data_IF_615477531663
#
_entry.id   IF_615477531663
#
_cell.length_a   1.000
_cell.length_b   1.000
_cell.length_c   1.000
_cell.angle_alpha   90.00
_cell.angle_beta   90.00
_cell.angle_gamma   90.00
#
_symmetry.space_group_name_H-M   'P 1'
#
loop_
_entity.id
_entity.type
_entity.pdbx_description
1 polymer ?
#
# COMPACT_ATOMS: atom_id res chain seq x y z
N UNK A 1 -8.30 -54.64 -7.93
CA UNK A 1 -8.61 -53.41 -7.21
C UNK A 1 -9.33 -52.47 -8.03
N UNK A 2 -10.82 -51.48 -7.95
CA UNK A 2 -11.07 -50.73 -8.87
C UNK A 2 -10.70 -49.67 -8.57
N UNK A 3 -10.45 -48.83 -9.23
CA UNK A 3 -9.80 -47.16 -9.98
C UNK A 3 -11.27 -46.38 -9.79
N UNK A 4 -11.12 -45.19 -9.73
CA UNK A 4 -11.56 -44.10 -9.84
C UNK A 4 -12.31 -44.25 -11.40
N UNK A 5 -13.83 -43.98 -12.12
CA UNK A 5 -14.43 -44.01 -13.13
C UNK A 5 -13.89 -42.74 -13.58
N UNK A 6 -14.16 -42.54 -14.73
CA UNK A 6 -14.00 -41.59 -15.85
C UNK A 6 -14.98 -39.89 -15.36
N UNK A 7 -16.21 -40.56 -15.13
CA UNK A 7 -16.75 -39.48 -14.19
C UNK A 7 -16.17 -38.73 -12.84
N UNK A 8 -15.43 -39.68 -12.20
CA UNK A 8 -15.37 -39.29 -11.00
C UNK A 8 -13.74 -38.37 -11.33
N UNK A 9 -13.26 -38.97 -12.07
CA UNK A 9 -11.93 -38.47 -12.28
C UNK A 9 -12.33 -36.93 -13.35
N UNK A 10 -13.43 -36.75 -13.87
CA UNK A 10 -13.67 -35.30 -14.45
C UNK A 10 -14.00 -34.50 -13.17
N UNK A 11 -14.70 -34.83 -12.58
CA UNK A 11 -15.45 -34.21 -11.30
C UNK A 11 -14.21 -33.85 -10.55
N UNK A 12 -13.32 -35.02 -10.15
CA UNK A 12 -12.27 -34.04 -9.10
C UNK A 12 -11.14 -33.24 -10.12
N UNK A 13 -11.19 -33.77 -11.32
CA UNK A 13 -10.28 -32.86 -11.84
C UNK A 13 -10.69 -31.01 -11.43
N UNK A 14 -12.31 -30.82 -12.06
CA UNK A 14 -12.71 -29.78 -12.00
C UNK A 14 -12.94 -28.99 -10.55
N UNK A 15 -12.85 -30.13 -9.63
CA UNK A 15 -12.96 -29.43 -7.99
C UNK A 15 -11.13 -28.96 -8.04
N UNK A 16 -10.38 -29.73 -8.12
CA UNK A 16 -8.97 -29.73 -8.39
C UNK A 16 -8.41 -27.89 -9.01
N UNK A 17 -8.85 -28.12 -9.67
CA UNK A 17 -8.90 -26.47 -10.47
C UNK A 17 -8.95 -25.17 -9.87
N UNK A 18 -10.83 -25.59 -8.82
CA UNK A 18 -10.58 -24.85 -8.28
C UNK A 18 -10.22 -24.34 -6.94
N UNK A 19 -9.46 -25.36 -6.84
CA UNK A 19 -8.71 -25.22 -5.15
C UNK A 19 -7.69 -24.37 -5.04
N UNK A 20 -7.29 -23.32 -3.69
CA UNK A 20 -6.83 -22.24 -3.54
C UNK A 20 -5.42 -23.70 -3.13
N UNK A 21 -4.37 -23.10 -3.33
CA UNK A 21 -2.58 -23.92 -3.47
C UNK A 21 -2.47 -24.05 -1.82
N UNK A 22 -3.51 -23.34 -1.02
CA UNK A 22 -3.18 -23.87 0.58
C UNK A 22 -4.10 -25.02 0.60
N UNK A 23 -5.16 -25.29 -0.06
CA UNK A 23 -5.97 -26.63 0.23
C UNK A 23 -5.75 -27.59 -0.46
N UNK A 24 -4.87 -27.75 -1.96
CA UNK A 24 -4.54 -28.29 -2.44
C UNK A 24 -3.25 -29.10 -1.74
N UNK A 25 -2.30 -28.35 -0.89
CA UNK A 25 -1.49 -28.39 -0.09
C UNK A 25 -1.85 -29.59 0.76
N UNK A 26 -2.83 -29.19 1.81
CA UNK A 26 -3.40 -30.22 2.56
C UNK A 26 -4.32 -31.20 2.02
N UNK A 27 -5.31 -31.32 1.46
CA UNK A 27 -5.72 -32.29 0.39
C UNK A 27 -4.73 -33.58 0.15
N UNK A 28 -3.37 -32.81 -0.26
CA UNK A 28 -1.80 -33.68 -0.39
C UNK A 28 -1.61 -33.80 0.15
N UNK A 29 -1.49 -33.44 1.69
CA UNK A 29 -1.00 -33.94 2.85
C UNK A 29 -1.77 -35.51 3.40
N UNK A 30 -3.51 -35.25 3.77
CA UNK A 30 -4.41 -36.06 4.09
C UNK A 30 -4.34 -37.39 3.06
N UNK A 31 -4.13 -36.87 1.50
CA UNK A 31 -4.52 -38.21 0.68
C UNK A 31 -3.18 -38.85 1.14
N UNK A 32 -1.81 -38.92 1.47
CA UNK A 32 -0.33 -39.41 1.25
C UNK A 32 -0.48 -40.51 1.93
N UNK A 33 -1.03 -41.20 3.04
CA UNK A 33 -1.02 -41.90 4.06
C UNK A 33 -2.07 -42.92 3.79
N UNK A 34 -2.93 -42.47 2.86
CA UNK A 34 -4.36 -43.48 2.35
C UNK A 34 -3.52 -44.18 1.75
N UNK A 35 -4.01 -45.65 1.87
CA UNK A 35 -4.23 -46.94 0.63
C UNK A 35 -4.85 -46.99 0.06
N UNK A 36 -4.63 -48.13 -1.21
CA UNK A 36 -5.58 -48.37 -2.16
C UNK A 36 -5.70 -47.81 -3.12
N UNK A 37 -5.90 -48.08 -4.17
CA UNK A 37 -6.21 -47.97 -5.76
C UNK A 37 -6.70 -46.45 -5.87
N UNK A 38 -7.58 -46.15 -5.76
CA UNK A 38 -8.33 -44.84 -5.52
C UNK A 38 -7.59 -43.56 -5.27
N UNK A 39 -6.83 -43.86 -3.71
CA UNK A 39 -6.02 -42.84 -3.35
C UNK A 39 -4.66 -42.57 -4.39
N UNK A 40 -4.40 -44.03 -4.84
CA UNK A 40 -3.21 -43.79 -5.51
C UNK A 40 -3.44 -42.65 -6.91
N UNK A 41 -4.72 -43.29 -7.39
CA UNK A 41 -5.13 -42.04 -8.90
C UNK A 41 -5.08 -40.67 -8.36
N UNK A 42 -6.11 -40.28 -7.21
CA UNK A 42 -6.04 -39.09 -6.78
C UNK A 42 -4.90 -38.78 -6.24
N UNK A 43 -3.46 -39.21 -5.98
CA UNK A 43 -2.15 -38.71 -6.02
C UNK A 43 -1.62 -38.57 -7.14
N UNK A 44 -1.89 -39.01 -7.86
CA UNK A 44 -1.45 -38.55 -9.16
C UNK A 44 -2.11 -37.31 -9.73
N UNK A 45 -3.43 -37.74 -9.43
CA UNK A 45 -4.27 -36.29 -9.79
C UNK A 45 -3.69 -35.15 -9.40
N UNK A 46 -3.59 -34.97 -7.95
CA UNK A 46 -3.06 -33.68 -6.96
C UNK A 46 -1.78 -33.32 -7.37
N UNK A 47 -0.76 -34.42 -7.96
CA UNK A 47 0.81 -34.06 -8.33
C UNK A 47 0.38 -33.64 -9.82
N UNK A 48 -0.27 -33.97 -10.79
CA UNK A 48 -0.10 -33.17 -11.78
C UNK A 48 -0.82 -31.99 -11.83
N UNK A 49 -1.95 -31.62 -11.08
CA UNK A 49 -2.01 -30.46 -10.88
C UNK A 49 -1.48 -29.32 -10.16
N UNK A 50 -0.73 -29.63 -9.32
CA UNK A 50 0.41 -28.61 -8.44
C UNK A 50 1.40 -28.88 -9.54
N UNK A 51 1.89 -29.69 -10.26
CA UNK A 51 2.84 -29.60 -11.23
C UNK A 51 2.43 -28.19 -12.46
N UNK A 52 1.00 -28.91 -12.93
CA UNK A 52 0.68 -27.83 -13.87
C UNK A 52 0.51 -26.24 -13.53
N UNK A 53 0.35 -26.14 -11.75
CA UNK A 53 0.55 -24.62 -11.31
C UNK A 53 2.15 -24.12 -11.39
N UNK A 54 2.66 -25.07 -10.83
CA UNK A 54 4.20 -24.76 -11.32
C UNK A 54 4.79 -24.22 -12.45
N UNK A 55 4.30 -25.34 -13.64
CA UNK A 55 4.61 -24.70 -14.84
C UNK A 55 3.88 -23.32 -14.98
N UNK A 56 2.79 -23.55 -14.94
CA UNK A 56 1.89 -22.27 -15.36
C UNK A 56 2.77 -20.96 -14.82
N UNK A 57 3.08 -20.66 -13.11
CA UNK A 57 3.51 -19.55 -12.19
C UNK A 57 5.28 -19.20 -13.32
N UNK A 58 5.79 -20.10 -13.25
CA UNK A 58 7.03 -20.53 -14.36
C UNK A 58 7.46 -19.75 -15.75
N UNK A 59 6.44 -20.29 -16.46
CA UNK A 59 6.16 -19.67 -17.79
C UNK A 59 5.17 -18.15 -17.80
N UNK A 60 4.63 -17.69 -17.15
CA UNK A 60 3.27 -16.80 -16.85
C UNK A 60 4.14 -16.22 -15.74
N UNK A 61 5.37 -15.78 -15.54
CA UNK A 61 5.98 -15.36 -14.26
C UNK A 61 6.00 -14.04 -14.70
N UNK A 62 6.45 -13.46 -16.44
CA UNK A 62 6.79 -12.42 -16.53
C UNK A 62 5.51 -11.58 -16.25
N UNK A 63 3.86 -11.91 -17.39
CA UNK A 63 3.11 -11.62 -16.87
C UNK A 63 2.04 -11.57 -15.75
N UNK A 64 2.78 -12.37 -14.89
CA UNK A 64 1.57 -12.65 -13.79
C UNK A 64 1.03 -11.46 -12.81
N UNK A 65 1.67 -10.46 -12.79
CA UNK A 65 1.40 -9.27 -12.10
C UNK A 65 0.07 -8.44 -12.78
N UNK A 66 0.42 -8.76 -14.36
CA UNK A 66 -0.86 -8.27 -14.98
C UNK A 66 -2.49 -8.46 -14.52
N UNK A 67 -2.33 -9.71 -14.29
CA UNK A 67 -3.92 -10.01 -14.14
C UNK A 67 -4.48 -9.69 -12.84
N UNK A 68 -3.66 -8.56 -12.66
CA UNK A 68 -4.20 -8.24 -10.89
C UNK A 68 -4.11 -6.64 -10.97
N UNK A 69 -5.08 -5.78 -10.28
CA UNK A 69 -4.99 -4.57 -9.77
C UNK A 69 -3.79 -4.44 -8.96
N UNK A 70 -2.92 -2.96 -9.29
CA UNK A 70 -1.48 -2.33 -8.54
C UNK A 70 -2.37 -1.91 -6.88
N UNK A 71 -1.39 -2.62 -6.27
CA UNK A 71 -2.01 -2.33 -4.66
C UNK A 71 -1.54 -1.04 -4.28
N UNK A 72 -1.20 0.13 -4.86
CA UNK A 72 -0.56 1.22 -5.15
C UNK A 72 -1.90 2.03 -5.54
N UNK A 73 -2.79 1.20 -6.07
CA UNK A 73 -3.94 1.67 -6.87
C UNK A 73 -3.66 2.52 -8.38
N UNK A 74 -2.49 2.77 -8.60
CA UNK A 74 -1.50 3.63 -10.15
C UNK A 74 -2.12 3.02 -11.43
N UNK A 75 -3.12 3.36 -12.28
CA UNK A 75 -3.92 2.81 -12.94
C UNK A 75 -2.48 1.97 -14.18
N UNK A 76 -2.47 0.97 -14.19
CA UNK A 76 -1.48 -0.19 -15.06
C UNK A 76 -2.00 -0.53 -16.49
N UNK A 77 -1.27 -1.10 -17.28
CA UNK A 77 -1.87 -2.48 -18.28
C UNK A 77 -2.32 -3.50 -17.17
N UNK A 78 -3.77 -3.70 -17.74
CA UNK A 78 -4.14 -5.12 -16.77
C UNK A 78 -4.93 -5.87 -17.20
N UNK A 79 -4.98 -6.90 -17.19
CA UNK A 79 -6.01 -8.15 -18.08
C UNK A 79 -6.81 -8.76 -16.79
N UNK A 80 -7.50 -9.08 -16.63
CA UNK A 80 -9.00 -10.05 -16.22
C UNK A 80 -8.03 -11.15 -15.73
N UNK A 81 -8.30 -10.98 -14.52
CA UNK A 81 -7.79 -12.42 -14.17
C UNK A 81 -8.34 -13.86 -14.52
N UNK A 82 -9.92 -14.21 -14.94
CA UNK A 82 -9.95 -15.29 -15.72
C UNK A 82 -9.07 -15.41 -16.87
N UNK A 83 -8.89 -14.71 -17.67
CA UNK A 83 -8.16 -15.18 -18.58
C UNK A 83 -6.53 -15.77 -18.62
N UNK A 84 -5.51 -15.38 -17.73
CA UNK A 84 -4.44 -16.71 -17.13
C UNK A 84 -4.63 -17.98 -17.08
N UNK A 85 -5.52 -18.51 -16.33
CA UNK A 85 -5.84 -19.69 -16.48
C UNK A 85 -6.30 -20.50 -18.25
N UNK A 86 -7.10 -19.43 -18.46
CA UNK A 86 -7.48 -20.26 -20.05
C UNK A 86 -5.90 -20.31 -20.77
N UNK A 87 -5.51 -18.84 -20.68
CA UNK A 87 -4.31 -18.96 -22.32
C UNK A 87 -3.78 -19.49 -21.63
N UNK A 88 -3.08 -20.63 -20.56
CA UNK A 88 -2.29 -20.89 -19.65
C UNK A 88 -2.60 -22.72 -20.72
N UNK A 89 -3.88 -22.83 -20.71
CA UNK A 89 -4.97 -24.42 -21.13
C UNK A 89 -4.34 -24.62 -22.24
N UNK A 90 -4.78 -23.07 -23.16
CA UNK A 90 -5.26 -23.37 -24.40
C UNK A 90 -3.54 -23.32 -25.08
N UNK A 91 -2.17 -22.46 -24.27
CA UNK A 91 -0.91 -22.93 -24.77
C UNK A 91 -0.61 -24.10 -23.88
N UNK A 92 -0.74 -24.64 -23.42
CA UNK A 92 -0.46 -25.98 -23.01
C UNK A 92 -0.76 -27.07 -23.58
N UNK A 93 -2.05 -26.84 -24.07
CA UNK A 93 -2.74 -28.29 -24.90
C UNK A 93 -2.31 -28.12 -26.55
N UNK A 94 -1.50 -26.90 -27.14
CA UNK A 94 -1.15 -27.02 -28.04
C UNK A 94 0.29 -27.61 -28.44
N UNK A 95 1.19 -27.28 -27.01
CA UNK A 95 2.56 -27.87 -26.99
C UNK A 95 3.04 -28.95 -26.14
N UNK A 96 1.78 -30.16 -26.00
CA UNK A 96 2.19 -31.04 -24.57
C UNK A 96 3.44 -31.80 -24.64
N UNK A 97 3.92 -31.61 -25.99
CA UNK A 97 5.25 -32.71 -25.42
C UNK A 97 6.16 -31.97 -24.93
N UNK A 98 6.44 -30.68 -24.72
CA UNK A 98 7.44 -29.58 -24.14
C UNK A 98 7.14 -29.48 -22.92
N UNK A 99 5.91 -29.82 -22.28
CA UNK A 99 5.32 -29.46 -21.07
C UNK A 99 6.67 -30.15 -19.79
N UNK A 100 6.89 -31.14 -20.17
CA UNK A 100 7.62 -32.85 -19.46
C UNK A 100 8.97 -31.49 -19.50
N UNK A 101 9.59 -30.84 -20.34
CA UNK A 101 10.83 -30.17 -20.22
C UNK A 101 11.06 -29.15 -19.54
N UNK A 102 9.55 -28.81 -18.71
CA UNK A 102 9.74 -27.22 -17.56
C UNK A 102 10.22 -28.03 -16.35
N UNK A 103 9.98 -29.06 -16.46
CA UNK A 103 10.23 -29.91 -14.63
C UNK A 103 11.73 -29.97 -14.29
N UNK A 104 12.56 -29.76 -15.44
CA UNK A 104 14.18 -30.01 -15.14
C UNK A 104 15.02 -28.50 -15.48
N UNK A 105 16.16 -28.66 -14.87
CA UNK A 105 16.97 -27.43 -15.32
C UNK A 105 17.42 -27.03 -16.40
N UNK A 106 17.64 -27.81 -17.35
CA UNK A 106 17.45 -27.23 -18.70
C UNK A 106 17.20 -28.35 -19.77
N UNK A 107 16.43 -27.45 -20.94
CA UNK A 107 16.28 -26.54 -21.16
C UNK A 107 15.11 -25.77 -20.81
N UNK A 108 14.30 -25.20 -19.72
CA UNK A 108 13.25 -24.81 -19.28
C UNK A 108 12.89 -23.34 -19.84
N UNK A 109 13.86 -22.69 -19.72
CA UNK A 109 13.26 -21.47 -20.07
C UNK A 109 13.21 -21.17 -21.66
N UNK A 110 13.48 -21.26 -22.78
CA UNK A 110 13.51 -21.53 -24.06
C UNK A 110 12.40 -22.46 -24.11
N UNK A 111 11.86 -23.44 -23.24
CA UNK A 111 10.15 -23.50 -23.64
C UNK A 111 9.35 -22.96 -23.33
N UNK A 112 9.72 -22.78 -22.22
CA UNK A 112 8.83 -21.24 -21.24
C UNK A 112 8.69 -20.18 -22.27
N UNK A 113 9.51 -19.48 -23.06
CA UNK A 113 9.74 -18.88 -23.83
C UNK A 113 8.45 -19.46 -25.13
N UNK A 114 8.69 -19.95 -25.79
CA UNK A 114 8.32 -21.03 -26.64
C UNK A 114 6.51 -21.22 -26.26
N UNK A 115 6.38 -21.38 -25.35
CA UNK A 115 5.26 -21.59 -24.93
C UNK A 115 4.18 -20.32 -24.94
N UNK A 116 5.18 -18.98 -24.61
CA UNK A 116 4.35 -17.66 -24.78
C UNK A 116 4.34 -17.09 -25.84
N UNK A 117 5.06 -17.56 -27.02
CA UNK A 117 5.05 -17.45 -27.99
C UNK A 117 3.75 -18.04 -28.93
N UNK A 118 3.70 -18.98 -28.40
CA UNK A 118 2.07 -20.30 -28.61
C UNK A 118 1.22 -19.39 -28.37
N UNK A 119 1.22 -18.64 -27.09
CA UNK A 119 -0.07 -18.30 -26.27
C UNK A 119 -0.03 -16.96 -26.90
N UNK A 120 0.65 -16.25 -27.52
CA UNK A 120 0.31 -14.86 -28.17
C UNK A 120 -0.03 -15.00 -29.86
N UNK A 121 0.21 -16.54 -30.25
CA UNK A 121 -0.26 -16.93 -31.67
C UNK A 121 -2.25 -17.08 -31.16
N UNK A 122 -2.01 -18.15 -29.94
CA UNK A 122 -3.34 -18.26 -29.80
C UNK A 122 -4.60 -17.26 -29.65
N UNK A 123 -3.78 -15.78 -28.88
CA UNK A 123 -4.53 -15.13 -28.51
C UNK A 123 -4.97 -14.48 -29.98
N UNK A 124 -4.11 -14.23 -31.18
CA UNK A 124 -4.15 -13.32 -32.26
C UNK A 124 -5.36 -14.68 -33.09
N UNK A 125 -5.23 -16.06 -33.02
CA UNK A 125 -5.72 -16.52 -34.03
C UNK A 125 -7.19 -16.95 -33.58
N UNK A 126 -7.85 -17.66 -32.23
CA UNK A 126 -8.29 -17.60 -31.72
C UNK A 126 -8.48 -17.00 -30.16
N UNK A 127 -9.35 -16.11 -30.51
CA UNK A 127 -9.53 -14.87 -29.34
C UNK A 127 -10.39 -14.93 -28.55
N UNK A 128 -11.61 -15.50 -28.95
CA UNK A 128 -12.57 -16.48 -27.94
C UNK A 128 -12.26 -17.75 -26.92
N UNK A 129 -11.48 -18.13 -27.28
CA UNK A 129 -10.95 -19.38 -26.50
C UNK A 129 -10.38 -18.56 -24.85
N UNK A 130 -9.31 -17.58 -25.32
CA UNK A 130 -8.58 -16.77 -24.32
C UNK A 130 -9.18 -15.66 -23.49
N UNK A 131 -9.84 -15.11 -24.14
CA UNK A 131 -10.83 -14.33 -24.03
C UNK A 131 -12.43 -13.84 -24.45
N UNK A 132 -13.20 -14.39 -23.82
CA UNK A 132 -14.22 -14.29 -24.69
C UNK A 132 -15.36 -13.29 -24.23
N UNK A 133 -15.84 -12.71 -25.52
CA UNK A 133 -16.39 -11.05 -25.28
C UNK A 133 -16.92 -10.90 -26.64
N UNK A 134 -16.91 -11.32 -28.17
CA UNK A 134 -17.19 -10.45 -29.55
C UNK A 134 -16.42 -9.34 -29.29
N UNK A 135 -17.25 -8.81 -30.44
CA UNK A 135 -16.35 -7.44 -31.04
C UNK A 135 -16.19 -6.11 -30.07
N UNK A 136 -16.70 -5.99 -28.55
CA UNK A 136 -16.21 -5.21 -27.68
C UNK A 136 -14.59 -4.58 -27.77
N UNK A 137 -14.75 -3.25 -28.15
CA UNK A 137 -13.58 -2.54 -28.51
C UNK A 137 -12.42 -2.75 -27.44
N UNK A 138 -13.01 -2.79 -26.20
CA UNK A 138 -12.00 -2.71 -25.01
C UNK A 138 -11.66 -3.89 -25.13
N UNK A 139 -12.32 -5.06 -24.88
CA UNK A 139 -11.44 -6.28 -25.45
C UNK A 139 -10.36 -6.38 -26.59
N UNK A 140 -10.71 -5.80 -27.79
CA UNK A 140 -10.16 -6.33 -28.76
C UNK A 140 -8.40 -5.51 -28.42
N UNK A 141 -9.05 -4.27 -28.22
CA UNK A 141 -7.54 -3.65 -27.73
C UNK A 141 -6.62 -4.32 -26.71
N UNK A 142 -7.46 -4.95 -25.47
CA UNK A 142 -6.73 -5.55 -24.58
C UNK A 142 -6.52 -7.08 -24.93
N UNK A 143 -6.69 -7.57 -26.23
CA UNK A 143 -6.06 -8.70 -26.77
C UNK A 143 -5.03 -8.59 -27.89
N UNK A 144 -5.21 -7.42 -28.05
CA UNK A 144 -3.86 -6.80 -28.62
C UNK A 144 -2.73 -6.65 -28.20
N UNK A 145 -3.12 -5.89 -26.86
CA UNK A 145 -2.04 -5.87 -25.60
C UNK A 145 -1.38 -6.99 -24.94
N UNK A 146 -1.98 -7.94 -24.96
CA UNK A 146 -1.86 -9.56 -24.26
C UNK A 146 -0.91 -9.90 -25.52
N UNK A 147 -0.67 -9.93 -26.84
CA UNK A 147 -0.37 -10.57 -27.48
C UNK A 147 1.03 -9.96 -27.53
N UNK A 148 0.46 -8.42 -27.96
CA UNK A 148 1.85 -8.08 -27.13
C UNK A 148 3.17 -8.08 -26.43
N UNK A 149 2.83 -8.36 -25.28
CA UNK A 149 3.36 -8.73 -24.13
C UNK A 149 3.92 -10.10 -23.81
N UNK A 150 3.43 -11.17 -24.79
CA UNK A 150 3.50 -12.44 -24.66
C UNK A 150 4.77 -12.66 -25.26
N UNK A 151 4.70 -11.84 -26.76
CA UNK A 151 5.53 -11.75 -27.81
C UNK A 151 7.36 -11.65 -27.39
N UNK A 152 6.96 -10.23 -26.03
CA UNK A 152 8.08 -9.74 -25.05
C UNK A 152 8.33 -10.47 -24.16
N UNK A 153 7.89 -11.69 -23.84
CA UNK A 153 7.77 -12.08 -22.37
C UNK A 153 8.94 -13.04 -22.15
N UNK A 154 10.34 -12.89 -23.65
CA UNK A 154 11.31 -13.90 -23.25
C UNK A 154 12.33 -12.44 -22.93
N UNK A 155 12.27 -11.50 -23.48
CA UNK A 155 12.98 -10.37 -22.90
C UNK A 155 12.23 -9.82 -21.71
N UNK A 156 11.64 -9.89 -21.18
CA UNK A 156 11.21 -9.26 -20.00
C UNK A 156 11.75 -10.58 -18.87
N UNK A 157 11.52 -12.00 -19.34
CA UNK A 157 12.07 -12.50 -17.90
C UNK A 157 13.49 -12.10 -18.12
N UNK A 158 14.37 -12.01 -19.08
CA UNK A 158 16.13 -11.85 -19.47
C UNK A 158 16.23 -10.34 -18.13
N UNK A 159 15.11 -9.61 -18.22
CA UNK A 159 15.00 -8.17 -17.67
C UNK A 159 14.73 -8.19 -16.05
N UNK A 160 14.05 -8.93 -15.80
CA UNK A 160 13.34 -9.09 -14.19
C UNK A 160 14.36 -9.62 -13.40
N UNK A 161 15.47 -10.14 -13.51
CA UNK A 161 16.28 -10.24 -12.19
C UNK A 161 17.50 -9.21 -12.24
N UNK A 162 17.32 -8.07 -13.31
CA UNK A 162 18.29 -6.58 -13.25
C UNK A 162 17.67 -5.63 -12.73
N UNK A 163 16.07 -5.85 -12.54
CA UNK A 163 15.41 -4.71 -12.18
C UNK A 163 15.59 -4.09 -10.86
N UNK A 164 16.13 -4.92 -9.57
CA UNK A 164 16.42 -4.63 -8.68
C UNK A 164 17.70 -3.41 -8.76
N UNK A 165 18.28 -3.93 -9.44
CA UNK A 165 20.00 -3.14 -9.69
C UNK A 165 19.73 -1.57 -10.67
N UNK A 166 18.51 -1.75 -11.71
CA UNK A 166 18.26 -0.34 -12.18
C UNK A 166 17.60 0.50 -11.19
N UNK A 167 16.77 0.12 -10.36
CA UNK A 167 15.97 0.47 -9.39
C UNK A 167 16.57 1.46 -8.40
N UNK A 168 18.00 1.29 -8.30
CA UNK A 168 19.00 1.55 -7.10
C UNK A 168 20.25 2.70 -7.81
N UNK A 169 21.44 2.36 -7.96
CA UNK A 169 22.02 3.50 -8.83
C UNK A 169 23.26 2.52 -9.67
N UNK A 170 22.83 2.12 -10.54
CA UNK A 170 23.49 1.50 -11.72
C UNK A 170 24.26 2.24 -12.22
N UNK A 171 25.81 1.22 -12.94
CA UNK A 171 26.64 1.83 -12.95
C UNK A 171 26.64 1.96 -14.87
N UNK A 172 27.34 2.41 -15.74
CA UNK A 172 27.61 2.72 -17.06
C UNK A 172 27.08 1.66 -17.49
N UNK A 173 27.53 0.25 -16.80
CA UNK A 173 27.50 -1.54 -18.01
C UNK A 173 26.03 -1.73 -17.90
N UNK A 174 25.19 -1.19 -16.77
CA UNK A 174 23.82 -1.75 -16.65
C UNK A 174 23.22 -0.92 -16.93
N UNK A 175 23.14 0.63 -17.17
CA UNK A 175 22.45 1.51 -17.61
C UNK A 175 22.73 1.05 -19.53
N UNK A 176 23.57 0.85 -19.68
CA UNK A 176 23.56 0.12 -21.47
C UNK A 176 22.89 -0.87 -21.35
N UNK A 177 23.19 -2.02 -20.50
CA UNK A 177 22.50 -3.05 -21.25
C UNK A 177 20.58 -3.16 -20.65
N UNK A 178 20.21 -2.25 -20.27
CA UNK A 178 19.05 -1.21 -19.94
C UNK A 178 18.26 -0.99 -21.50
N UNK A 179 19.11 0.42 -21.85
CA UNK A 179 19.22 0.89 -23.41
C UNK A 179 19.13 -0.30 -23.72
N UNK A 180 19.97 -0.95 -24.15
CA UNK A 180 20.29 -2.44 -25.14
C UNK A 180 18.97 -3.27 -25.48
N UNK A 181 18.51 -3.53 -24.30
CA UNK A 181 17.21 -4.28 -23.99
C UNK A 181 16.05 -3.42 -24.78
N UNK A 182 15.90 -2.55 -24.25
CA UNK A 182 14.78 -1.24 -24.68
C UNK A 182 14.66 -1.24 -26.43
N UNK A 183 16.31 -1.12 -27.07
CA UNK A 183 16.22 -1.01 -28.22
C UNK A 183 15.92 -2.23 -28.71
N UNK A 184 16.49 -3.91 -28.31
CA UNK A 184 16.18 -5.10 -28.77
C UNK A 184 14.41 -5.11 -28.84
N UNK A 185 14.03 -4.74 -28.13
CA UNK A 185 12.51 -5.02 -27.99
C UNK A 185 11.68 -3.89 -28.85
N UNK A 186 12.11 -2.93 -29.42
CA UNK A 186 11.70 -2.17 -29.94
C UNK A 186 12.18 -2.89 -31.36
N UNK A 187 13.35 -3.36 -31.55
CA UNK A 187 13.55 -4.33 -33.08
C UNK A 187 12.63 -5.22 -33.27
N UNK A 188 11.92 -6.20 -32.14
CA UNK A 188 10.73 -6.98 -32.16
C UNK A 188 9.33 -6.34 -32.53
N UNK A 189 9.36 -5.29 -31.95
CA UNK A 189 8.09 -4.33 -32.33
C UNK A 189 7.75 -2.75 -31.98
N UNK A 190 7.29 -2.11 -32.87
CA UNK A 190 7.56 -0.49 -32.86
C UNK A 190 7.30 -0.03 -31.43
N UNK A 191 6.45 -0.56 -30.79
CA UNK A 191 5.94 0.04 -29.54
C UNK A 191 6.12 -1.06 -28.01
N UNK A 192 7.41 -1.92 -28.76
CA UNK A 192 8.12 -2.95 -27.65
C UNK A 192 8.89 -2.27 -27.06
N UNK A 193 9.23 -1.17 -26.98
CA UNK A 193 10.02 -0.61 -25.40
C UNK A 193 9.41 -0.30 -24.60
N UNK A 194 7.89 0.05 -24.90
CA UNK A 194 6.56 0.78 -23.47
C UNK A 194 6.51 -0.90 -23.16
N UNK A 195 6.14 -2.10 -24.17
CA UNK A 195 5.45 -2.91 -23.37
C UNK A 195 6.11 -3.58 -22.45
N UNK A 196 7.54 -3.61 -22.51
CA UNK A 196 8.20 -4.18 -21.72
C UNK A 196 8.77 -3.42 -20.70
N UNK A 197 8.22 -1.78 -20.77
CA UNK A 197 8.21 -0.99 -19.65
C UNK A 197 6.78 -1.31 -18.69
N UNK A 198 5.77 -1.63 -19.33
CA UNK A 198 4.58 -1.99 -18.67
C UNK A 198 4.48 -3.32 -18.06
N UNK A 199 5.59 -4.33 -18.57
CA UNK A 199 5.08 -5.62 -17.94
C UNK A 199 6.43 -5.27 -16.68
N UNK A 200 7.84 -4.66 -16.97
CA UNK A 200 8.30 -4.20 -16.30
C UNK A 200 7.59 -3.43 -14.68
N UNK A 201 7.03 -2.41 -14.89
CA UNK A 201 5.82 -1.79 -13.73
C UNK A 201 5.53 -2.53 -13.04
N UNK A 202 4.90 -3.61 -13.69
CA UNK A 202 3.64 -4.59 -12.98
C UNK A 202 4.55 -5.36 -11.90
N UNK A 203 5.65 -5.45 -11.84
CA UNK A 203 6.35 -5.96 -10.96
C UNK A 203 6.93 -4.98 -9.68
N UNK A 204 7.07 -3.91 -9.87
CA UNK A 204 7.01 -2.77 -9.05
C UNK A 204 6.26 -2.56 -7.68
N UNK A 205 6.60 -2.81 -6.74
CA UNK A 205 5.68 -2.82 -5.57
C UNK A 205 5.23 -0.88 -5.03
N UNK A 206 5.88 -0.18 -5.89
CA UNK A 206 5.52 1.43 -5.70
C UNK A 206 5.65 1.81 -7.10
N UNK A 207 4.27 2.58 -7.98
CA UNK A 207 4.48 2.97 -8.97
C UNK A 207 6.00 4.25 -9.22
N UNK A 208 5.69 5.14 -8.27
CA UNK A 208 6.60 6.30 -8.41
C UNK A 208 8.51 5.32 -9.03
N UNK A 209 8.46 4.24 -8.40
CA UNK A 209 9.92 4.02 -9.12
C UNK A 209 10.20 3.78 -10.28
N UNK A 210 9.20 3.38 -11.26
CA UNK A 210 9.42 3.49 -13.10
C UNK A 210 10.24 4.71 -13.65
N UNK A 211 10.31 6.09 -12.74
CA UNK A 211 10.91 7.25 -13.06
C UNK A 211 12.57 6.79 -13.27
N UNK A 212 12.79 6.17 -12.15
CA UNK A 212 14.07 5.81 -11.86
C UNK A 212 14.54 4.88 -13.40
N UNK A 213 14.01 4.21 -13.81
CA UNK A 213 14.03 3.37 -15.49
C UNK A 213 13.98 4.23 -16.15
N UNK A 214 12.78 5.21 -16.35
CA UNK A 214 12.24 5.99 -17.41
C UNK A 214 13.21 7.01 -17.65
N UNK A 215 14.14 7.41 -16.85
CA UNK A 215 15.32 8.22 -16.50
C UNK A 215 16.76 7.58 -17.31
N UNK A 216 16.55 6.49 -17.04
CA UNK A 216 17.80 5.61 -17.26
C UNK A 216 17.75 5.32 -18.60
N UNK A 217 16.68 5.39 -19.21
CA UNK A 217 16.02 4.93 -20.81
C UNK A 217 16.61 5.33 -22.26
N UNK A 218 16.79 7.05 -21.96
CA UNK A 218 17.95 7.47 -22.16
C UNK A 218 18.06 9.07 -21.84
N UNK A 219 19.22 9.41 -22.04
CA UNK A 219 20.10 10.82 -21.61
C UNK A 219 18.75 12.07 -21.59
N UNK A 220 17.53 11.88 -23.02
CA UNK A 220 17.19 13.32 -23.12
C UNK A 220 15.29 12.99 -22.66
N UNK A 221 15.51 11.87 -21.48
CA UNK A 221 14.51 11.40 -20.84
C UNK A 221 14.05 12.27 -19.88
N UNK A 222 15.09 12.78 -19.23
CA UNK A 222 15.48 13.73 -18.15
C UNK A 222 14.61 15.30 -18.40
N UNK A 223 14.61 15.72 -19.59
CA UNK A 223 14.33 16.95 -19.87
C UNK A 223 12.49 16.40 -20.13
N UNK A 224 11.52 16.93 -19.83
CA UNK A 224 9.88 17.14 -19.66
C UNK A 224 9.73 17.26 -21.25
N UNK A 225 10.08 17.87 -22.16
CA UNK A 225 9.63 18.35 -23.08
C UNK A 225 9.79 17.04 -24.06
N UNK A 226 10.89 15.91 -23.97
CA UNK A 226 11.17 14.87 -24.68
C UNK A 226 9.68 14.06 -24.02
N UNK A 227 9.63 13.42 -22.90
CA UNK A 227 9.14 12.46 -22.39
C UNK A 227 7.77 13.02 -22.85
N UNK A 228 7.54 13.91 -22.41
CA UNK A 228 5.67 14.41 -22.44
C UNK A 228 5.33 14.23 -23.91
N UNK A 229 6.60 14.53 -25.01
CA UNK A 229 6.00 14.05 -26.74
C UNK A 229 6.00 12.21 -26.86
N UNK A 230 6.83 11.84 -26.08
CA UNK A 230 6.98 10.38 -25.75
C UNK A 230 5.71 9.55 -25.40
N UNK A 231 5.65 7.97 -25.69
CA UNK A 231 4.75 6.95 -25.74
C UNK A 231 5.06 6.80 -23.94
N UNK A 232 6.11 7.01 -23.62
CA UNK A 232 6.50 7.05 -22.21
C UNK A 232 5.88 8.01 -21.08
N UNK A 233 5.21 9.03 -21.43
CA UNK A 233 4.45 9.90 -21.07
C UNK A 233 3.14 9.55 -20.29
N UNK A 234 2.60 8.82 -20.52
CA UNK A 234 2.05 7.80 -19.93
C UNK A 234 2.19 7.02 -18.49
N UNK A 235 3.20 6.77 -18.19
CA UNK A 235 3.80 6.66 -17.08
C UNK A 235 3.50 7.75 -15.60
N UNK A 236 4.44 8.90 -16.58
CA UNK A 236 3.84 9.84 -15.51
C UNK A 236 2.86 10.90 -14.91
N UNK A 237 2.09 10.70 -16.29
CA UNK A 237 0.10 11.15 -16.40
C UNK A 237 -0.40 10.08 -15.36
N UNK A 238 0.17 9.14 -15.52
CA UNK A 238 -0.90 8.11 -14.28
C UNK A 238 -0.47 8.46 -13.19
N UNK A 239 0.76 8.67 -12.40
CA UNK A 239 1.64 9.06 -11.48
C UNK A 239 0.78 10.36 -11.19
N UNK A 240 0.77 11.27 -12.20
CA UNK A 240 -0.01 12.63 -12.00
C UNK A 240 -1.57 12.56 -11.30
N UNK A 241 -2.14 11.89 -12.46
CA UNK A 241 -3.55 11.51 -12.01
C UNK A 241 -3.84 10.72 -10.98
N UNK A 242 -2.71 10.06 -10.35
CA UNK A 242 -2.89 9.61 -9.44
C UNK A 242 -2.60 10.39 -7.90
N UNK A 243 -1.93 11.31 -8.06
CA UNK A 243 -1.92 12.60 -7.08
C UNK A 243 -3.19 13.01 -6.69
N UNK A 244 -3.80 13.44 -7.79
CA UNK A 244 -4.80 14.57 -8.09
C UNK A 244 -6.12 13.83 -7.40
N UNK A 245 -6.79 12.59 -8.01
CA UNK A 245 -7.34 11.91 -7.36
C UNK A 245 -7.14 11.84 -5.67
N UNK A 246 -6.00 11.38 -5.07
CA UNK A 246 -5.63 11.67 -3.72
C UNK A 246 -6.03 12.60 -2.90
N UNK A 247 -5.47 13.61 -3.69
CA UNK A 247 -5.11 14.87 -3.54
C UNK A 247 -6.99 15.54 -2.92
N UNK A 248 -7.95 15.00 -4.11
CA UNK A 248 -9.45 15.02 -3.71
C UNK A 248 -9.99 14.59 -2.59
N UNK A 249 -9.27 13.15 -2.45
CA UNK A 249 -9.91 12.35 -1.20
C UNK A 249 -9.24 13.21 -0.18
N UNK A 250 -8.28 13.60 -0.02
CA UNK A 250 -7.64 14.31 1.33
C UNK A 250 -8.37 15.62 1.52
N UNK A 251 -8.61 16.45 0.59
CA UNK A 251 -9.49 17.53 0.44
C UNK A 251 -10.81 17.35 0.89
N UNK A 252 -11.47 16.13 0.89
CA UNK A 252 -13.05 15.98 0.93
C UNK A 252 -13.09 15.25 2.12
N UNK A 253 -11.86 14.78 3.20
CA UNK A 253 -12.16 14.09 4.04
C UNK A 253 -12.42 14.96 5.47
N UNK A 254 -13.48 14.66 6.29
CA UNK A 254 -13.97 15.62 7.68
C UNK A 254 -13.75 15.20 8.51
N UNK A 255 -12.91 15.38 9.58
CA UNK A 255 -12.15 15.16 11.07
C UNK A 255 -13.41 14.42 11.97
N UNK A 256 -14.04 15.23 12.10
CA UNK A 256 -14.85 15.10 13.09
C UNK A 256 -16.22 14.06 12.47
N UNK A 257 -16.36 14.01 11.31
CA UNK A 257 -17.56 13.03 10.57
C UNK A 257 -16.75 11.47 9.91
N UNK A 258 -15.88 11.70 9.40
CA UNK A 258 -15.08 10.44 8.50
C UNK A 258 -14.15 9.65 9.73
N UNK A 259 -14.05 9.85 10.98
CA UNK A 259 -13.32 9.01 12.05
C UNK A 259 -11.96 7.90 11.36
N UNK A 260 -13.09 6.91 10.79
CA UNK A 260 -13.04 5.92 10.16
C UNK A 260 -11.55 5.35 8.99
N UNK A 261 -11.81 7.08 8.20
CA UNK A 261 -11.13 7.27 7.16
C UNK A 261 -9.66 8.10 7.04
N UNK A 262 -9.36 8.25 8.83
CA UNK A 262 -8.01 9.03 9.19
C UNK A 262 -6.93 8.25 8.95
N UNK A 263 -7.01 6.38 8.44
CA UNK A 263 -5.61 5.78 7.93
C UNK A 263 -5.76 5.86 6.67
N UNK A 264 -6.70 6.24 5.71
CA UNK A 264 -6.48 6.09 4.68
C UNK A 264 -6.10 7.63 4.04
N UNK A 265 -6.15 8.66 4.68
CA UNK A 265 -5.75 9.88 4.44
C UNK A 265 -4.07 9.98 4.93
N UNK A 266 -3.66 9.53 6.18
CA UNK A 266 -2.37 9.56 6.13
C UNK A 266 -1.92 8.68 4.99
N UNK A 267 -2.24 7.37 4.42
CA UNK A 267 -2.20 6.44 3.68
C UNK A 267 -2.01 7.68 2.21
N UNK A 268 -2.59 8.02 1.76
CA UNK A 268 -2.91 9.14 0.65
C UNK A 268 -1.59 10.29 1.02
N UNK A 269 -1.62 10.80 1.99
CA UNK A 269 -0.70 11.58 1.97
C UNK A 269 1.09 11.34 1.87
N UNK A 270 1.32 10.32 2.62
CA UNK A 270 2.48 9.57 2.63
C UNK A 270 3.00 9.04 0.67
N UNK A 271 1.67 8.51 0.55
CA UNK A 271 1.79 8.45 -1.18
C UNK A 271 2.14 9.41 -1.79
N UNK A 272 1.18 10.85 -1.85
CA UNK A 272 1.63 11.93 -2.67
C UNK A 272 3.09 12.52 -2.20
N UNK A 273 3.19 12.53 -0.76
CA UNK A 273 4.67 12.57 -0.88
C UNK A 273 6.17 12.04 -0.93
N UNK A 274 5.53 10.81 -1.44
CA UNK A 274 6.78 9.75 -1.74
C UNK A 274 6.75 10.39 -3.39
N UNK A 275 5.97 10.57 -3.94
CA UNK A 275 5.39 10.54 -5.27
C UNK A 275 5.74 11.95 -5.88
N UNK A 276 5.60 13.01 -5.19
CA UNK A 276 5.86 14.07 -5.85
C UNK A 276 7.63 14.58 -5.37
N UNK A 277 8.27 13.57 -4.26
CA UNK A 277 9.43 14.06 -3.76
C UNK A 277 10.73 13.42 -4.75
N UNK A 278 9.76 12.27 -5.57
CA UNK A 278 10.60 11.15 -6.57
C UNK A 278 10.73 12.05 -7.98
N UNK A 279 9.24 12.62 -8.36
CA UNK A 279 9.37 13.53 -9.27
C UNK A 279 10.43 14.88 -9.71
N UNK A 280 10.57 15.66 -8.43
CA UNK A 280 11.30 16.36 -8.28
C UNK A 280 13.26 15.65 -8.34
N UNK A 281 13.26 14.94 -7.88
CA UNK A 281 14.38 13.89 -8.07
C UNK A 281 14.95 13.76 -9.52
N UNK A 282 13.78 13.15 -10.27
CA UNK A 282 14.10 12.34 -11.55
C UNK A 282 13.46 13.40 -12.80
N UNK A 283 12.95 14.20 -12.60
CA UNK A 283 12.13 15.21 -13.52
C UNK A 283 12.36 16.60 -13.67
N UNK A 284 13.28 17.16 -14.26
CA UNK A 284 13.02 18.79 -14.15
C UNK A 284 11.33 19.68 -15.14
N UNK A 285 10.73 19.65 -13.96
CA UNK A 285 9.82 20.19 -14.41
C UNK A 285 9.28 21.90 -15.24
N UNK A 286 8.87 22.07 -16.02
CA UNK A 286 8.40 23.45 -16.13
C UNK A 286 7.34 23.39 -15.42
N UNK A 287 7.77 24.61 -14.96
CA UNK A 287 6.43 25.35 -14.17
C UNK A 287 5.11 25.75 -14.74
N UNK A 288 5.10 26.39 -15.92
CA UNK A 288 4.24 26.66 -17.03
C UNK A 288 3.36 25.12 -18.13
N UNK A 289 4.45 23.72 -17.97
CA UNK A 289 3.66 22.84 -18.52
C UNK A 289 2.50 22.32 -18.00
N UNK A 290 1.67 21.59 -18.34
CA UNK A 290 0.70 21.00 -17.91
C UNK A 290 0.98 20.00 -16.74
N UNK A 291 1.95 19.05 -16.64
CA UNK A 291 2.35 18.40 -15.41
C UNK A 291 2.99 20.05 -14.35
N UNK A 292 3.78 20.44 -14.78
CA UNK A 292 4.21 21.14 -13.77
C UNK A 292 3.33 22.10 -12.71
N UNK A 293 2.32 22.41 -13.85
CA UNK A 293 0.67 22.97 -13.39
C UNK A 293 0.04 21.90 -11.91
N UNK A 294 0.28 20.51 -13.03
CA UNK A 294 -0.90 19.74 -12.15
C UNK A 294 -0.36 19.62 -10.63
N UNK A 295 1.40 19.02 -10.83
CA UNK A 295 2.18 18.91 -9.73
C UNK A 295 1.90 20.05 -8.54
N UNK A 296 1.91 21.48 -9.30
CA UNK A 296 1.78 22.26 -8.10
C UNK A 296 0.84 22.91 -7.71
N UNK A 297 -0.48 22.37 -8.28
CA UNK A 297 -1.76 22.81 -7.49
C UNK A 297 -2.33 21.41 -6.85
N UNK A 298 -1.45 20.00 -6.90
CA UNK A 298 -1.54 19.06 -6.05
C UNK A 298 -0.83 19.50 -4.56
N UNK A 299 -0.01 20.23 -4.62
CA UNK A 299 1.14 20.41 -3.82
C UNK A 299 0.23 21.68 -2.75
N UNK A 300 -0.31 22.96 -3.30
CA UNK A 300 -1.26 23.56 -2.68
C UNK A 300 -2.42 23.24 -1.86
N UNK A 301 -3.30 22.52 -2.92
CA UNK A 301 -4.58 21.77 -2.32
C UNK A 301 -3.98 21.39 -1.04
N UNK A 302 -2.87 19.96 -0.85
CA UNK A 302 -2.67 18.56 -0.02
C UNK A 302 -1.74 19.72 1.43
N UNK A 303 -0.97 21.23 0.37
CA UNK A 303 -0.57 22.14 2.28
C UNK A 303 -1.20 22.71 2.84
N UNK A 304 -2.14 23.50 2.01
CA UNK A 304 -3.78 23.66 2.13
C UNK A 304 -4.06 22.79 3.69
N UNK A 305 -4.70 22.03 2.75
CA UNK A 305 -5.30 21.08 3.70
C UNK A 305 -4.81 20.42 4.74
N UNK A 306 -3.60 19.77 5.11
CA UNK A 306 -2.66 19.42 5.78
C UNK A 306 -2.92 20.93 7.03
N UNK A 307 -2.31 21.86 6.70
CA UNK A 307 -2.32 23.27 7.78
C UNK A 307 -3.67 23.23 8.50
N UNK A 308 -4.68 22.93 7.61
CA UNK A 308 -5.86 23.13 8.20
C UNK A 308 -6.24 21.90 9.21
N UNK A 309 -5.75 20.20 8.95
CA UNK A 309 -5.56 19.32 9.48
C UNK A 309 -5.25 19.55 11.00
N UNK A 310 -3.75 20.17 11.05
CA UNK A 310 -3.12 20.73 11.69
C UNK A 310 -3.83 21.58 13.07
N UNK A 311 -4.20 22.68 12.57
CA UNK A 311 -4.98 23.16 13.53
C UNK A 311 -6.39 22.78 13.98
N UNK A 312 -7.21 22.22 12.95
CA UNK A 312 -8.31 21.04 13.48
C UNK A 312 -7.90 20.13 15.00
N UNK A 313 -6.40 19.68 15.09
CA UNK A 313 -5.90 18.63 15.93
C UNK A 313 -5.82 19.25 17.51
N UNK A 314 -5.60 20.80 17.29
CA UNK A 314 -4.97 21.11 18.31
C UNK A 314 -6.73 21.85 19.07
N UNK A 315 -7.45 22.40 18.11
CA UNK A 315 -9.19 22.65 18.74
C UNK A 315 -9.85 21.38 19.08
N UNK A 316 -9.19 20.31 18.78
CA UNK A 316 -10.59 19.18 18.96
C UNK A 316 -9.67 18.34 20.38
N UNK A 317 -8.49 18.88 20.81
CA UNK A 317 -7.57 18.28 21.88
C UNK A 317 -8.60 19.43 23.37
N UNK A 318 -8.59 20.44 23.03
CA UNK A 318 -8.94 21.99 23.95
C UNK A 318 -10.43 21.29 23.98
N UNK A 319 -11.06 20.79 22.87
CA UNK A 319 -12.75 20.16 23.40
C UNK A 319 -12.42 18.87 24.11
N UNK A 320 -11.94 17.58 23.85
CA UNK A 320 -11.67 17.03 24.65
C UNK A 320 -11.31 16.55 26.44
N UNK A 321 -9.99 17.86 25.96
CA UNK A 321 -9.87 18.43 27.66
C UNK A 321 -9.94 19.83 27.84
N UNK A 322 -11.00 19.95 28.12
CA UNK A 322 -11.50 21.55 28.40
C UNK A 322 -10.80 21.93 29.72
N UNK A 323 -11.21 23.28 29.66
CA UNK A 323 -10.87 23.79 30.97
C UNK A 323 -11.82 24.85 31.32
N UNK A 324 -12.10 24.77 32.77
CA UNK A 324 -13.40 25.68 33.32
C UNK A 324 -12.79 26.74 34.20
N UNK A 325 -13.29 28.06 34.48
CA UNK A 325 -13.30 28.88 35.69
C UNK A 325 -13.35 28.64 37.00
N UNK A 326 -13.16 28.08 37.90
CA UNK A 326 -13.39 27.77 39.42
C UNK A 326 -12.99 28.86 40.10
N UNK A 327 -14.01 29.48 41.25
CA UNK A 327 -13.87 30.59 41.87
C UNK A 327 -12.98 30.30 43.31
N UNK A 328 -12.04 30.50 43.53
CA UNK A 328 -11.16 30.03 44.76
C UNK A 328 -11.28 30.71 46.26
N UNK A 329 -11.65 32.07 46.18
CA UNK A 329 -12.37 32.94 46.82
C UNK A 329 -12.24 34.22 46.85
N UNK A 330 -13.89 34.85 47.26
CA UNK A 330 -14.04 36.38 46.59
C UNK A 330 -14.33 36.26 45.39
N UNK A 331 -13.92 37.51 44.74
CA UNK A 331 -13.67 37.58 43.41
C UNK A 331 -12.65 36.74 42.65
N UNK A 332 -11.99 36.39 43.00
CA UNK A 332 -10.49 35.59 42.56
C UNK A 332 -11.18 34.05 41.76
N UNK A 333 -10.78 34.09 40.45
CA UNK A 333 -10.97 32.74 39.59
C UNK A 333 -9.42 32.19 38.91
N UNK A 334 -9.36 31.10 38.96
CA UNK A 334 -8.34 30.18 38.20
C UNK A 334 -9.03 29.45 37.28
N UNK A 335 -7.90 29.01 36.27
CA UNK A 335 -8.31 28.15 35.21
C UNK A 335 -8.25 26.89 35.74
N UNK A 336 -9.09 25.68 35.63
CA UNK A 336 -9.08 24.26 36.17
C UNK A 336 -9.22 23.64 35.24
N UNK A 337 -8.42 22.38 35.23
CA UNK A 337 -9.46 21.24 34.49
C UNK A 337 -10.74 20.77 35.28
N UNK A 338 -11.14 20.53 33.80
CA UNK A 338 -12.76 20.33 33.86
C UNK A 338 -13.25 18.54 33.95
N UNK A 339 -13.24 18.30 35.05
CA UNK A 339 -13.22 16.89 35.24
C UNK A 339 -14.40 15.98 35.30
N UNK A 340 -15.69 16.73 34.99
CA UNK A 340 -16.84 16.13 34.60
C UNK A 340 -16.98 15.99 33.26
N UNK A 341 -16.20 16.35 32.37
CA UNK A 341 -16.18 16.29 30.86
C UNK A 341 -16.33 14.75 30.33
N UNK A 342 -16.94 14.56 29.83
CA UNK A 342 -16.70 12.93 28.90
C UNK A 342 -15.43 13.06 28.11
N UNK A 343 -15.04 11.51 28.60
CA UNK A 343 -13.70 11.02 28.51
C UNK A 343 -13.96 9.88 27.28
N UNK A 344 -15.59 9.60 26.85
CA UNK A 344 -15.33 8.99 25.48
C UNK A 344 -16.52 10.07 24.23
N UNK A 345 -16.97 9.44 23.63
CA UNK A 345 -17.81 9.92 22.43
C UNK A 345 -16.89 10.96 21.23
N UNK A 346 -18.02 11.07 20.48
CA UNK A 346 -17.38 11.28 19.47
C UNK A 346 -16.40 12.49 19.44
N UNK A 347 -16.18 13.83 19.92
CA UNK A 347 -15.11 14.71 20.75
C UNK A 347 -13.57 13.89 20.35
N UNK A 348 -13.72 12.89 21.78
CA UNK A 348 -12.23 12.24 21.80
C UNK A 348 -12.10 11.03 20.50
N UNK A 349 -12.68 10.76 19.82
CA UNK A 349 -12.40 10.15 19.15
C UNK A 349 -11.98 10.48 17.81
N UNK A 350 -12.64 11.96 17.78
CA UNK A 350 -12.18 12.86 16.68
C UNK A 350 -10.41 13.57 17.42
N UNK A 351 -10.07 13.72 18.33
CA UNK A 351 -9.37 14.20 18.96
C UNK A 351 -7.97 13.01 19.02
N UNK A 352 -8.16 11.86 19.12
CA UNK A 352 -7.60 11.01 18.82
C UNK A 352 -7.07 10.69 17.56
N UNK A 353 -8.19 10.16 16.60
CA UNK A 353 -8.13 10.49 14.93
C UNK A 353 -6.49 11.30 14.22
N UNK A 354 -7.31 13.00 14.71
CA UNK A 354 -6.08 13.96 14.14
C UNK A 354 -5.06 13.69 14.86
N UNK A 355 -4.85 13.78 16.16
CA UNK A 355 -3.46 13.34 16.49
C UNK A 355 -2.57 12.24 15.88
N UNK A 356 -3.45 11.09 16.03
CA UNK A 356 -2.67 10.32 15.21
C UNK A 356 -2.11 10.34 13.38
N UNK A 357 -2.97 11.43 13.66
CA UNK A 357 -2.54 12.23 12.00
C UNK A 357 -0.79 12.86 11.75
N UNK A 358 -1.40 13.78 13.13
CA UNK A 358 -0.17 14.79 13.32
C UNK A 358 1.02 13.74 13.74
N UNK A 359 1.14 12.85 14.71
CA UNK A 359 2.33 11.98 14.49
C UNK A 359 2.86 11.33 13.37
N UNK A 360 1.72 10.90 12.30
CA UNK A 360 2.08 10.22 11.49
C UNK A 360 2.43 10.64 10.01
N UNK A 361 2.32 12.08 10.05
CA UNK A 361 2.84 13.26 8.86
C UNK A 361 3.93 14.05 8.85
N UNK A 362 4.80 13.27 9.65
CA UNK A 362 5.96 14.22 10.32
C UNK A 362 7.12 14.02 8.21
N UNK A 363 6.85 13.03 7.39
CA UNK A 363 7.56 12.51 6.49
C UNK A 363 6.79 13.91 4.96
N UNK A 364 5.89 13.81 5.03
CA UNK A 364 4.60 14.40 4.25
C UNK A 364 4.77 15.84 4.67
N UNK A 365 4.73 16.45 5.76
CA UNK A 365 4.72 17.91 6.46
C UNK A 365 6.12 18.37 5.83
N UNK A 366 7.85 17.42 5.36
CA UNK A 366 8.14 18.35 4.90
C UNK A 366 8.21 18.35 3.98
N UNK A 367 7.42 17.85 2.65
CA UNK A 367 7.66 17.69 1.42
C UNK A 367 6.69 18.64 0.89
N UNK A 368 5.33 19.14 1.78
CA UNK A 368 4.92 20.12 2.07
C UNK A 368 5.16 21.47 2.14
N UNK A 369 6.10 21.37 2.88
CA UNK A 369 6.81 22.55 3.75
C UNK A 369 5.45 23.06 4.98
N UNK A 370 4.74 21.71 5.70
CA UNK A 370 4.43 22.07 6.36
C UNK A 370 5.25 21.87 8.06
N UNK A 371 6.07 21.26 8.02
CA UNK A 371 7.14 21.15 9.01
C UNK A 371 7.15 21.45 10.10
N UNK A 372 7.46 23.03 9.90
CA UNK A 372 7.60 24.28 11.14
C UNK A 372 6.41 23.96 11.96
N UNK A 373 5.37 24.12 11.10
CA UNK A 373 3.84 24.32 11.91
C UNK A 373 3.47 22.95 12.62
N UNK A 374 4.20 21.43 12.38
CA UNK A 374 3.74 20.51 12.67
C UNK A 374 4.48 20.72 14.15
N UNK A 375 5.49 20.69 14.00
CA UNK A 375 6.46 20.79 15.33
C UNK A 375 6.12 21.61 16.15
N UNK A 376 5.98 22.72 15.53
CA UNK A 376 5.35 24.00 15.99
C UNK A 376 4.01 23.55 17.28
N UNK A 377 3.23 23.01 16.77
CA UNK A 377 2.06 22.64 17.47
C UNK A 377 2.09 20.86 18.01
N UNK A 378 3.06 20.37 18.08
CA UNK A 378 3.35 19.09 18.76
C UNK A 378 4.32 19.54 19.59
N UNK A 379 5.34 20.90 19.71
CA UNK A 379 5.91 21.06 21.03
C UNK A 379 4.76 21.76 21.91
N UNK A 380 3.52 22.60 21.90
CA UNK A 380 2.21 23.14 22.18
C UNK A 380 1.30 22.32 22.83
N UNK A 381 1.50 21.71 21.98
CA UNK A 381 0.05 20.10 22.65
C UNK A 381 1.11 19.04 23.42
N UNK A 382 2.60 18.97 23.50
CA UNK A 382 3.13 18.27 24.66
C UNK A 382 3.17 19.34 26.03
N UNK A 383 3.39 20.82 26.17
CA UNK A 383 3.53 21.63 26.74
C UNK A 383 2.26 21.30 27.72
N UNK A 384 1.31 21.47 26.98
CA UNK A 384 -0.58 21.64 27.69
C UNK A 384 -1.00 20.42 27.88
N UNK A 385 -0.60 19.18 27.42
CA UNK A 385 -0.94 17.70 27.72
C UNK A 385 -0.43 17.75 29.20
N UNK A 386 0.92 17.88 29.26
CA UNK A 386 1.56 17.68 30.42
C UNK A 386 1.07 18.43 31.96
N UNK A 387 0.92 19.31 31.04
CA UNK A 387 0.83 20.67 32.87
C UNK A 387 -1.07 20.24 32.69
N UNK A 388 -2.16 19.99 31.70
CA UNK A 388 -3.42 19.56 32.12
C UNK A 388 -3.19 18.14 33.14
N UNK A 389 -2.59 17.08 32.50
CA UNK A 389 -2.10 16.11 33.66
C UNK A 389 -1.36 16.47 34.94
N UNK A 390 -0.62 17.34 35.20
CA UNK A 390 0.16 17.69 36.24
C UNK A 390 -1.34 18.60 37.01
N UNK A 391 -2.11 19.42 36.75
CA UNK A 391 -3.29 20.03 37.49
C UNK A 391 -4.13 19.03 37.96
N UNK A 392 -4.70 17.99 37.07
CA UNK A 392 -5.15 17.11 37.25
C UNK A 392 -5.13 16.16 38.96
N UNK A 393 -3.23 16.05 38.55
CA UNK A 393 -3.03 15.27 39.57
C UNK A 393 -2.96 15.90 41.09
N UNK A 394 -2.21 16.90 40.86
CA UNK A 394 -2.70 17.99 41.92
C UNK A 394 -4.48 17.80 43.00
N UNK A 395 -5.04 18.05 41.43
CA UNK A 395 -6.09 18.18 42.71
C UNK A 395 -6.87 16.84 43.06
N UNK A 396 -6.20 15.42 42.50
CA UNK A 396 -6.85 14.43 43.25
C UNK A 396 -5.39 14.26 44.43
N UNK A 397 -4.52 15.12 44.66
CA UNK A 397 -3.32 14.46 45.85
C UNK A 397 -3.75 15.77 47.00
N UNK A 398 -4.82 16.99 46.28
CA UNK A 398 -5.31 18.03 47.47
C UNK A 398 -7.01 17.56 48.14
N UNK A 399 -7.43 16.43 47.34
CA UNK A 399 -8.66 15.82 47.85
C UNK A 399 -9.88 16.81 47.01
N UNK A 400 -9.41 17.55 45.70
CA UNK A 400 -10.59 18.59 45.60
C UNK A 400 -10.80 18.15 44.15
N UNK A 401 -10.62 16.60 43.77
CA UNK A 401 -11.35 15.33 42.92
C UNK A 401 -12.22 14.79 43.22
N UNK A 402 -13.69 14.99 42.16
CA UNK A 402 -15.06 14.44 43.13
C UNK A 402 -15.07 13.11 42.67
N UNK A 403 -14.29 12.42 41.28
CA UNK A 403 -14.33 11.18 41.18
C UNK A 403 -12.66 10.83 41.33
N UNK A 404 -12.07 10.31 41.85
CA UNK A 404 -10.76 10.21 41.56
C UNK A 404 -10.19 9.26 40.34
N UNK A 405 -11.30 8.15 40.55
CA UNK A 405 -10.79 7.10 39.42
C UNK A 405 -11.62 7.59 37.70
N UNK A 406 -12.26 8.44 37.87
CA UNK A 406 -12.49 9.76 36.38
C UNK A 406 -11.19 10.36 36.39
N UNK A 407 -10.88 11.13 37.74
CA UNK A 407 -9.71 12.03 36.89
C UNK A 407 -8.14 10.91 36.90
N UNK A 408 -8.54 10.04 36.99
CA UNK A 408 -7.07 9.02 36.85
C UNK A 408 -7.36 8.89 35.18
N UNK A 409 -9.04 7.80 34.48
CA UNK A 409 -9.00 8.23 33.16
C UNK A 409 -8.76 9.23 32.40
N UNK A 410 -9.12 10.79 33.03
CA UNK A 410 -8.84 11.30 32.47
C UNK A 410 -6.81 11.98 31.89
N UNK A 411 -6.33 11.59 32.97
CA UNK A 411 -4.89 11.49 32.74
C UNK A 411 -4.27 10.42 32.01
N UNK A 412 -5.20 9.64 31.84
CA UNK A 412 -4.80 8.45 31.12
C UNK A 412 -4.69 8.62 30.04
N UNK A 413 -5.99 9.39 29.15
CA UNK A 413 -6.20 10.03 28.16
C UNK A 413 -5.43 11.19 27.42
N UNK A 414 -5.00 12.21 28.27
CA UNK A 414 -3.56 12.79 28.05
C UNK A 414 -2.15 12.15 27.77
N UNK A 415 -2.01 11.31 28.56
CA UNK A 415 -0.46 9.94 28.04
C UNK A 415 -0.84 9.70 26.64
N UNK A 416 -2.52 9.09 26.69
CA UNK A 416 -2.57 8.41 25.19
C UNK A 416 -2.76 9.68 24.54
N UNK A 417 -3.27 10.84 24.65
CA UNK A 417 -2.69 11.83 23.30
C UNK A 417 -1.41 12.45 23.45
N UNK A 418 -0.13 11.96 24.05
CA UNK A 418 0.90 12.58 24.19
C UNK A 418 1.64 11.21 23.25
N UNK A 419 1.25 10.41 23.20
CA UNK A 419 1.75 8.67 22.19
C UNK A 419 1.24 8.93 20.80
N UNK A 420 0.60 9.28 20.81
CA UNK A 420 -0.44 9.54 19.51
C UNK A 420 0.48 10.68 18.68
N UNK A 421 1.08 11.79 18.96
CA UNK A 421 1.73 12.58 18.67
C UNK A 421 3.43 12.47 18.48
N UNK A 422 4.03 11.30 19.09
CA UNK A 422 5.14 10.78 19.56
C UNK A 422 5.64 11.62 20.68
N UNK A 423 5.37 11.68 21.07
CA UNK A 423 6.16 12.48 22.47
C UNK A 423 5.80 11.72 23.28
N UNK A 424 6.51 10.43 23.32
CA UNK A 424 6.52 9.31 24.27
C UNK A 424 7.07 9.26 25.51
N UNK A 425 8.81 10.31 25.68
CA UNK A 425 8.72 10.74 26.87
C UNK A 425 8.43 11.87 28.23
N UNK A 426 7.18 12.18 27.30
CA UNK A 426 6.40 12.86 28.13
C UNK A 426 5.28 11.95 28.63
N UNK A 427 4.40 10.95 27.70
CA UNK A 427 3.34 10.29 27.89
C UNK A 427 4.19 9.38 29.01
N UNK A 428 5.27 8.96 29.01
CA UNK A 428 6.15 7.94 30.05
C UNK A 428 5.82 8.71 31.47
N UNK A 429 6.12 10.32 31.31
CA UNK A 429 6.46 10.90 32.86
C UNK A 429 5.16 10.79 33.29
N UNK A 430 4.01 11.43 32.40
CA UNK A 430 2.85 11.47 33.20
C UNK A 430 2.03 9.95 33.69
N UNK A 431 2.33 8.93 33.22
CA UNK A 431 1.99 7.81 34.12
C UNK A 431 3.00 7.26 34.99
N UNK A 432 3.82 7.65 34.88
CA UNK A 432 4.42 6.94 36.42
C UNK A 432 4.12 8.08 37.17
N UNK A 433 3.83 9.58 37.33
CA UNK A 433 3.38 10.10 38.31
C UNK A 433 2.19 9.72 38.56
N UNK A 434 1.03 9.24 37.37
CA UNK A 434 -0.27 8.62 37.78
C UNK A 434 -0.27 7.75 38.84
N UNK A 435 0.77 6.52 38.55
CA UNK A 435 1.26 5.78 39.10
C UNK A 435 1.17 6.09 40.47
N UNK A 436 1.82 6.59 40.84
CA UNK A 436 2.06 7.01 42.58
C UNK A 436 1.40 7.36 43.24
N UNK A 437 0.11 8.34 41.68
CA UNK A 437 -0.85 9.09 42.76
C UNK A 437 -2.10 7.84 42.82
N UNK A 438 -2.12 6.85 42.50
CA UNK A 438 -2.64 6.32 42.66
C UNK A 438 -2.69 4.65 43.46
N UNK A 439 -1.13 4.56 44.26
CA UNK A 439 -0.97 4.05 45.27
C UNK A 439 -1.69 3.78 46.30
N UNK A 440 -1.49 3.06 47.22
CA UNK A 440 -3.33 2.67 48.34
C UNK A 440 -3.27 3.70 49.43
N UNK A 441 -4.53 4.62 49.17
CA UNK A 441 -5.23 5.60 50.09
C UNK A 441 -6.11 4.69 50.59
N UNK A 442 -5.45 3.88 51.54
CA UNK A 442 -6.07 2.82 52.98
C UNK A 442 -5.76 2.08 53.58
N UNK A 443 -4.49 2.07 54.89
CA UNK A 443 -4.84 1.51 55.94
C UNK A 443 -4.76 2.54 56.88
N UNK A 444 -6.03 2.85 57.33
CA UNK A 444 -6.03 2.73 58.92
C UNK A 444 -5.10 4.17 59.59
N UNK A 445 -6.28 5.05 59.95
CA UNK A 445 -5.82 6.29 60.39
C UNK A 445 -5.03 5.49 62.18
N UNK A 446 -3.96 6.03 62.42
CA UNK A 446 -3.44 6.24 63.49
C UNK A 446 -3.49 7.76 64.15
N UNK A 447 -4.29 7.74 65.17
CA UNK A 447 -3.99 9.12 65.74
C UNK A 447 -2.58 9.73 66.55
N UNK A 448 -2.53 10.33 66.08
CA UNK A 448 -1.23 11.01 67.18
C UNK A 448 -1.61 12.31 67.33
N UNK A 449 -2.22 11.98 68.83
CA UNK A 449 -2.78 13.06 69.75
C UNK A 449 -3.28 12.46 71.16
N UNK A 450 -2.05 12.54 71.89
CA UNK A 450 -2.33 12.12 73.00
C UNK A 450 -0.75 11.70 73.95
N UNK A 451 0.06 12.85 74.13
CA UNK A 451 0.83 13.17 75.20
C UNK A 451 1.88 14.42 75.39
#
# INVERSE_FOLDING_TARGET
MSGLTVAHKVALAALLERCPDAMLRTVSAAVAPLPGGRAAELRMMLADEQRDRVRRQFVMAPLTPMFRARTDGVEALTFPPAVLPRLWKAASAREPELLSRLDGKEPSVMVADRICLAAAAIVRDTPDLVWPGGSDPARLTGLEDLAACLDLSHMARRALPSLEVWLKRPDGDQVAELRLLLKDCAGIRSDGSQRVLEILFSHLEDAVLILRILTQSSTAVEQEDFLSASELAGFVDRLIAGVDQRAARIAAFKPAADIARAKDVIADLTWCANVLAELDVTLTLNPQSVWGKSVRDGRVLIAGRLSGLLRAADKAVDQALPWERVQTSGRMTRNAPQLDAPIDGDIVLAARSLLRLVGSVRGPASTFGCESDRKALVEALTARLTDYADQVLRMINDGEAPDEARAMKIIAFAAQCLDLIAATEAARTVRRRAAVAAGPSGVGGASSRAA
#
